data_IF_118846266213
#
_entry.id   IF_118846266213
#
_cell.length_a   1.000
_cell.length_b   1.000
_cell.length_c   1.000
_cell.angle_alpha   90.00
_cell.angle_beta   90.00
_cell.angle_gamma   90.00
#
_symmetry.space_group_name_H-M   'P 1'
#
loop_
_entity.id
_entity.type
_entity.pdbx_description
1 polymer ?
#
# COMPACT_ATOMS: atom_id res chain seq x y z
N UNK A 1 11.64 15.59 -24.23
CA UNK A 1 12.63 15.34 -23.08
C UNK A 1 12.88 14.01 -23.33
N UNK A 2 14.35 14.33 -23.10
CA UNK A 2 15.32 13.35 -23.31
C UNK A 2 15.73 12.58 -21.96
N UNK A 3 15.13 11.17 -21.75
CA UNK A 3 15.89 10.96 -20.22
C UNK A 3 17.38 10.75 -20.35
N UNK A 4 17.12 10.71 -18.69
CA UNK A 4 18.73 10.81 -18.32
C UNK A 4 19.49 9.32 -18.13
N UNK A 5 21.10 9.75 -18.44
CA UNK A 5 21.70 8.53 -18.90
C UNK A 5 21.79 7.60 -17.07
N UNK A 6 21.27 6.39 -17.37
CA UNK A 6 20.80 5.56 -16.62
C UNK A 6 22.47 5.57 -15.77
N UNK A 7 23.76 5.15 -16.67
CA UNK A 7 25.22 4.95 -15.85
C UNK A 7 25.31 6.21 -15.69
N UNK A 8 25.35 7.02 -15.91
CA UNK A 8 26.05 8.09 -15.84
C UNK A 8 26.12 8.51 -14.22
N UNK A 9 26.73 9.71 -14.35
CA UNK A 9 27.11 10.15 -12.43
C UNK A 9 25.91 10.75 -12.11
N UNK A 10 25.41 11.12 -11.29
CA UNK A 10 24.79 12.35 -10.36
C UNK A 10 24.53 13.79 -10.69
N UNK A 11 23.62 14.10 -11.50
CA UNK A 11 23.72 15.91 -12.05
C UNK A 11 23.71 16.17 -10.86
N UNK A 12 23.07 16.13 -9.94
CA UNK A 12 22.91 17.10 -8.77
C UNK A 12 23.25 16.15 -7.58
N UNK A 13 23.11 17.00 -6.15
CA UNK A 13 23.77 16.87 -4.97
C UNK A 13 22.78 17.11 -4.04
N UNK A 14 22.49 16.66 -2.59
CA UNK A 14 21.83 17.66 -1.84
C UNK A 14 22.18 18.53 -1.24
N UNK A 15 21.75 19.39 -1.02
CA UNK A 15 22.07 20.61 0.35
C UNK A 15 22.64 20.15 1.60
N UNK A 16 21.76 19.35 1.81
CA UNK A 16 21.69 18.51 3.66
C UNK A 16 23.63 17.62 3.83
N UNK A 17 24.29 18.31 4.43
CA UNK A 17 25.28 17.28 4.92
C UNK A 17 25.20 16.21 5.38
N UNK A 18 24.69 15.86 5.99
CA UNK A 18 23.89 14.66 6.66
C UNK A 18 23.27 13.52 5.85
N UNK A 19 23.36 14.11 4.41
CA UNK A 19 22.40 12.97 3.61
C UNK A 19 23.75 12.22 2.43
N UNK A 20 23.57 11.17 2.57
CA UNK A 20 24.36 9.96 1.82
C UNK A 20 23.46 9.24 0.46
N UNK A 21 24.20 9.05 -0.59
CA UNK A 21 23.51 8.76 -1.78
C UNK A 21 23.63 7.18 -1.25
N UNK A 22 22.45 6.51 -2.02
CA UNK A 22 22.22 4.99 -1.67
C UNK A 22 22.83 4.24 -2.86
N UNK A 23 22.75 4.78 -3.81
CA UNK A 23 23.47 4.09 -5.32
C UNK A 23 24.23 5.17 -5.96
N UNK A 24 25.14 4.73 -6.79
CA UNK A 24 26.21 5.36 -7.38
C UNK A 24 25.65 5.85 -8.83
N UNK A 25 24.07 5.26 -9.47
CA UNK A 25 23.54 5.39 -10.48
C UNK A 25 22.16 5.19 -10.50
N UNK A 26 21.63 5.74 -11.65
CA UNK A 26 19.98 5.99 -11.65
C UNK A 26 19.46 4.65 -11.83
N UNK A 27 20.69 3.69 -12.93
CA UNK A 27 20.13 2.32 -12.98
C UNK A 27 19.98 1.07 -11.87
N UNK A 28 20.81 1.59 -10.65
CA UNK A 28 21.06 0.67 -9.36
C UNK A 28 19.28 1.46 -8.48
N UNK A 29 19.05 2.69 -8.57
CA UNK A 29 18.17 3.28 -8.28
C UNK A 29 16.58 2.40 -8.46
N UNK A 30 16.70 2.66 -10.32
CA UNK A 30 15.61 1.46 -10.53
C UNK A 30 15.65 0.20 -10.06
N UNK A 31 16.59 -0.46 -10.38
CA UNK A 31 16.91 -2.10 -9.58
C UNK A 31 16.48 -2.22 -8.49
N UNK A 32 16.82 -1.06 -7.42
CA UNK A 32 16.28 -1.21 -5.88
C UNK A 32 14.72 -0.91 -5.60
N UNK A 33 14.65 -0.09 -6.51
CA UNK A 33 12.58 -0.02 -6.61
C UNK A 33 12.15 -0.77 -7.02
N UNK A 34 12.37 -1.42 -7.85
CA UNK A 34 12.01 -2.90 -9.21
C UNK A 34 12.06 -4.33 -7.68
N UNK A 35 12.99 -3.98 -6.94
CA UNK A 35 12.86 -5.08 -6.15
C UNK A 35 12.26 -5.04 -4.60
N UNK A 36 12.28 -3.86 -4.31
CA UNK A 36 11.16 -3.30 -3.58
C UNK A 36 9.40 -3.37 -3.91
N UNK A 37 9.25 -2.87 -5.21
CA UNK A 37 8.00 -3.14 -5.56
C UNK A 37 7.79 -4.53 -5.93
N UNK A 38 8.07 -5.31 -5.84
CA UNK A 38 8.01 -7.06 -5.81
C UNK A 38 7.75 -7.40 -4.81
N UNK A 39 8.34 -6.89 -3.43
CA UNK A 39 8.13 -6.86 -2.08
C UNK A 39 6.62 -6.40 -1.77
N UNK A 40 6.48 -5.17 -1.84
CA UNK A 40 5.42 -4.53 -1.58
C UNK A 40 4.18 -5.19 -2.32
N UNK A 41 4.18 -5.43 -3.51
CA UNK A 41 3.02 -6.38 -4.41
C UNK A 41 2.68 -7.80 -3.51
N UNK A 42 3.86 -8.45 -3.44
CA UNK A 42 3.67 -9.56 -2.61
C UNK A 42 2.85 -9.89 -1.41
N UNK A 43 3.09 -8.42 -0.34
CA UNK A 43 2.45 -8.05 1.12
C UNK A 43 0.97 -7.71 0.47
N UNK A 44 0.67 -6.92 -0.28
CA UNK A 44 -0.35 -6.77 -0.80
C UNK A 44 -1.50 -7.89 -0.98
N UNK A 45 -0.74 -8.66 -1.65
CA UNK A 45 -1.52 -10.07 -2.45
C UNK A 45 -1.82 -11.24 -1.42
N UNK A 46 -0.76 -11.03 -0.04
CA UNK A 46 -1.08 -11.61 1.57
C UNK A 46 -2.40 -10.85 1.86
N UNK A 47 -2.19 -9.32 2.15
CA UNK A 47 -3.59 -8.74 2.74
C UNK A 47 -4.72 -8.86 2.43
N UNK A 48 -4.63 -9.01 0.22
CA UNK A 48 -5.94 -9.36 -0.32
C UNK A 48 -6.65 -10.56 0.24
N UNK A 49 -5.78 -11.45 0.24
CA UNK A 49 -6.33 -12.39 0.98
C UNK A 49 -7.22 -12.70 2.07
N UNK A 50 -6.52 -11.67 3.40
CA UNK A 50 -7.20 -11.70 4.52
C UNK A 50 -8.27 -11.08 4.33
N UNK A 51 -8.42 -9.86 3.52
CA UNK A 51 -9.79 -9.24 2.83
C UNK A 51 -10.93 -9.75 2.28
N UNK A 52 -10.57 -10.67 1.28
CA UNK A 52 -10.98 -11.98 0.75
C UNK A 52 -11.97 -12.79 1.85
N UNK A 53 -10.89 -13.23 2.58
CA UNK A 53 -11.44 -13.83 3.92
C UNK A 53 -12.29 -13.26 4.74
N UNK A 54 -12.49 -12.41 4.84
CA UNK A 54 -12.94 -11.07 5.72
C UNK A 54 -14.26 -11.00 5.51
N UNK A 55 -14.39 -11.00 4.19
CA UNK A 55 -16.14 -10.96 3.40
C UNK A 55 -16.60 -11.96 4.14
N UNK A 56 -16.64 -13.47 4.79
CA UNK A 56 -17.23 -13.80 5.24
C UNK A 56 -18.08 -13.89 6.56
N UNK A 57 -17.21 -12.57 6.98
CA UNK A 57 -17.70 -12.19 8.35
C UNK A 57 -18.78 -10.82 8.19
N UNK A 58 -19.15 -10.70 7.32
CA UNK A 58 -19.92 -9.47 6.96
C UNK A 58 -21.55 -10.01 6.72
N UNK A 59 -22.57 -9.28 6.97
CA UNK A 59 -23.90 -10.13 6.37
C UNK A 59 -24.50 -9.06 5.36
N UNK A 60 -24.03 -8.52 5.58
CA UNK A 60 -24.94 -7.24 4.47
C UNK A 60 -23.79 -6.39 3.73
N UNK A 61 -23.90 -5.72 2.29
CA UNK A 61 -23.00 -4.88 1.41
C UNK A 61 -22.90 -3.44 2.85
N UNK A 62 -23.87 -3.48 3.31
CA UNK A 62 -23.79 -2.47 4.19
C UNK A 62 -22.71 -2.13 5.69
N UNK A 63 -22.30 -3.02 5.59
CA UNK A 63 -20.83 -3.18 6.46
C UNK A 63 -19.79 -3.36 6.21
N UNK A 64 -20.00 -3.14 4.60
CA UNK A 64 -18.85 -3.18 3.89
C UNK A 64 -17.79 -2.30 4.42
N UNK A 65 -18.61 -0.96 4.18
CA UNK A 65 -17.84 0.40 4.39
C UNK A 65 -17.41 0.83 5.93
N UNK A 66 -17.19 0.02 6.46
CA UNK A 66 -16.78 0.09 8.65
C UNK A 66 -16.23 0.85 8.49
N UNK A 67 -16.98 2.32 8.84
CA UNK A 67 -16.37 3.70 8.47
C UNK A 67 -14.95 3.84 10.03
N UNK A 68 -15.04 3.39 10.78
CA UNK A 68 -14.55 3.41 12.21
C UNK A 68 -13.16 2.58 12.26
N UNK A 69 -13.29 1.37 11.55
CA UNK A 69 -12.14 0.43 10.80
C UNK A 69 -11.23 1.18 9.41
N UNK A 70 -11.82 2.07 9.10
CA UNK A 70 -11.38 2.65 7.55
C UNK A 70 -10.75 3.86 8.86
N UNK A 71 -10.27 4.57 9.49
CA UNK A 71 -10.04 5.47 10.01
C UNK A 71 -9.31 4.87 11.34
N UNK A 72 -9.39 3.55 11.68
CA UNK A 72 -8.04 3.07 12.37
C UNK A 72 -7.12 2.76 12.02
N UNK A 73 -7.56 2.41 10.55
CA UNK A 73 -6.43 1.54 9.88
C UNK A 73 -5.16 2.98 9.22
N UNK A 74 -6.11 3.89 9.00
CA UNK A 74 -5.44 5.16 8.29
C UNK A 74 -4.62 5.85 9.43
N UNK A 75 -4.72 5.66 10.70
CA UNK A 75 -4.40 6.31 11.92
C UNK A 75 -3.05 5.37 12.27
N UNK A 76 -3.18 3.96 12.13
CA UNK A 76 -2.02 3.04 11.96
C UNK A 76 -1.52 3.12 11.33
N UNK A 77 -1.58 3.20 10.08
CA UNK A 77 -0.37 3.56 9.17
C UNK A 77 0.15 4.66 8.67
N UNK A 78 -0.62 5.99 9.37
CA UNK A 78 0.23 6.85 9.72
C UNK A 78 1.80 6.74 10.66
N UNK A 79 1.43 6.33 12.00
CA UNK A 79 2.00 5.84 13.13
C UNK A 79 3.07 5.04 12.30
N UNK A 80 3.02 3.84 11.82
CA UNK A 80 3.80 2.96 11.18
C UNK A 80 4.93 3.57 10.15
N UNK A 81 4.63 5.10 9.22
CA UNK A 81 5.00 5.92 8.43
C UNK A 81 5.99 6.43 9.53
N UNK A 82 5.63 7.45 10.28
CA UNK A 82 6.86 7.88 11.44
C UNK A 82 7.66 7.20 11.54
N UNK A 83 7.45 5.76 12.26
CA UNK A 83 8.03 4.94 12.78
C UNK A 83 9.12 4.16 12.01
N UNK A 84 8.83 3.91 10.73
CA UNK A 84 9.60 3.97 9.43
C UNK A 84 10.53 4.57 8.99
N UNK A 85 10.17 5.88 9.04
CA UNK A 85 10.56 7.17 8.32
C UNK A 85 12.40 7.07 8.73
N UNK A 86 13.13 7.02 7.26
CA UNK A 86 14.78 7.48 7.17
C UNK A 86 15.00 8.87 6.61
N UNK A 87 13.89 9.92 7.20
CA UNK A 87 14.38 11.21 6.68
C UNK A 87 13.57 11.62 4.88
N UNK A 88 12.60 10.97 4.92
CA UNK A 88 11.65 11.25 3.84
C UNK A 88 10.78 12.10 4.29
N UNK A 89 11.21 13.31 3.57
CA UNK A 89 10.07 14.38 4.18
C UNK A 89 8.32 13.90 3.36
N UNK A 90 7.14 14.31 4.30
CA UNK A 90 6.48 13.91 3.47
C UNK A 90 5.75 12.72 3.57
N UNK A 91 6.22 11.57 4.64
CA UNK A 91 6.44 9.85 4.24
C UNK A 91 5.24 9.70 4.67
N UNK A 92 4.66 10.12 5.83
CA UNK A 92 3.06 9.73 6.63
C UNK A 92 2.39 10.36 5.34
N UNK A 93 2.47 11.37 4.27
CA UNK A 93 1.28 11.35 3.38
C UNK A 93 1.25 10.79 2.07
N UNK A 94 2.32 10.44 1.96
CA UNK A 94 2.57 9.16 0.51
C UNK A 94 1.72 7.86 1.47
N UNK A 95 2.10 7.71 2.50
CA UNK A 95 1.17 6.27 2.88
C UNK A 95 0.49 6.40 3.41
N UNK A 96 -0.81 7.68 3.38
CA UNK A 96 -1.88 7.96 4.18
C UNK A 96 -2.61 7.80 2.70
N UNK A 97 -2.30 8.64 2.09
CA UNK A 97 -2.88 8.44 0.60
C UNK A 97 -2.86 7.32 -0.62
N UNK A 98 -1.63 6.76 -0.22
CA UNK A 98 -1.70 4.89 -0.82
C UNK A 98 -2.63 4.19 -0.20
N UNK A 99 -2.74 4.18 1.05
CA UNK A 99 -3.51 3.43 1.78
C UNK A 99 -4.86 3.77 1.66
N UNK A 100 -5.59 4.88 1.39
CA UNK A 100 -6.75 5.57 1.11
C UNK A 100 -7.18 4.95 -0.36
N UNK A 101 -6.31 4.68 -1.43
CA UNK A 101 -6.62 4.27 -2.43
C UNK A 101 -6.62 2.97 -2.51
N UNK A 102 -6.23 2.30 -1.41
CA UNK A 102 -6.03 0.28 -1.63
C UNK A 102 -6.96 0.10 -0.75
N UNK A 103 -7.48 1.08 0.60
CA UNK A 103 -8.80 0.53 0.84
C UNK A 103 -10.11 1.01 0.31
N UNK A 104 -10.69 2.07 -0.83
CA UNK A 104 -10.79 1.88 -1.91
C UNK A 104 -11.22 0.84 -2.70
N UNK A 105 -9.94 0.53 -3.64
CA UNK A 105 -9.75 -1.06 -4.29
C UNK A 105 -10.24 -2.02 -3.62
N UNK A 106 -9.72 -2.17 -2.46
CA UNK A 106 -10.24 -3.33 -1.91
C UNK A 106 -11.65 -3.56 -1.24
N UNK A 107 -12.25 -2.31 -1.14
CA UNK A 107 -13.54 -2.52 -0.55
C UNK A 107 -14.48 -2.87 -1.97
N UNK A 108 -14.35 -2.17 -3.38
CA UNK A 108 -14.88 -2.40 -4.41
C UNK A 108 -14.57 -3.66 -4.66
N UNK A 109 -13.60 -4.62 -4.72
CA UNK A 109 -13.24 -5.96 -5.13
C UNK A 109 -13.89 -7.00 -4.05
N UNK A 110 -14.55 -6.30 -2.92
CA UNK A 110 -15.02 -7.16 -1.40
C UNK A 110 -16.34 -7.31 -1.79
N UNK A 111 -16.91 -6.57 -2.48
CA UNK A 111 -18.23 -6.41 -2.98
C UNK A 111 -18.41 -7.40 -3.87
N UNK A 112 -17.64 -7.56 -4.90
CA UNK A 112 -17.94 -8.50 -6.10
C UNK A 112 -17.73 -10.04 -5.65
N UNK A 113 -16.81 -9.99 -4.56
CA UNK A 113 -17.10 -11.28 -3.49
C UNK A 113 -18.38 -12.02 -2.66
N UNK A 114 -18.93 -10.87 -1.84
CA UNK A 114 -20.01 -10.83 -1.34
C UNK A 114 -21.30 -11.44 -2.19
N UNK A 115 -21.33 -10.67 -3.47
CA UNK A 115 -22.77 -11.03 -4.44
C UNK A 115 -22.39 -12.28 -5.10
N UNK A 116 -20.99 -12.89 -5.00
CA UNK A 116 -20.86 -14.43 -5.52
C UNK A 116 -21.01 -15.51 -4.35
N UNK A 117 -21.52 -15.07 -3.22
CA UNK A 117 -21.59 -15.79 -1.55
C UNK A 117 -22.79 -16.21 -1.44
N UNK A 118 -22.84 -17.50 -1.12
CA UNK A 118 -24.54 -18.05 -0.84
C UNK A 118 -24.59 -17.87 0.84
N UNK A 119 -25.44 -17.78 1.57
CA UNK A 119 -25.89 -17.41 2.73
C UNK A 119 -25.50 -18.32 3.50
N UNK A 120 -24.51 -18.76 4.97
CA UNK A 120 -24.40 -20.15 5.26
C UNK A 120 -25.88 -20.35 6.22
N UNK A 121 -27.05 -19.48 6.45
CA UNK A 121 -27.97 -19.55 7.11
C UNK A 121 -28.68 -20.64 6.12
N UNK A 122 -28.94 -20.78 5.16
CA UNK A 122 -29.61 -21.56 4.40
C UNK A 122 -29.18 -23.47 3.85
N UNK A 123 -28.27 -23.50 4.87
CA UNK A 123 -27.82 -25.25 5.08
C UNK A 123 -28.05 -25.40 6.18
N UNK A 124 -29.40 -25.33 7.00
CA UNK A 124 -29.70 -26.20 8.22
C UNK A 124 -31.66 -26.26 7.76
N UNK A 125 -31.70 -27.58 7.46
CA UNK A 125 -33.02 -28.52 7.51
C UNK A 125 -34.84 -27.18 6.86
#
# INVERSE_FOLDING_TARGET
MQEPDQAGRPLRAYTDPAYRPLCATLAEVRANIDRLDDQIVALLAQRAMYVKDAARFKKDAFQVSAPARQAEVFAKVRALATRHNRGFEGLEDVVDAGYRALVVAFIAVEQKYHDRMTSTEDGHA
#
